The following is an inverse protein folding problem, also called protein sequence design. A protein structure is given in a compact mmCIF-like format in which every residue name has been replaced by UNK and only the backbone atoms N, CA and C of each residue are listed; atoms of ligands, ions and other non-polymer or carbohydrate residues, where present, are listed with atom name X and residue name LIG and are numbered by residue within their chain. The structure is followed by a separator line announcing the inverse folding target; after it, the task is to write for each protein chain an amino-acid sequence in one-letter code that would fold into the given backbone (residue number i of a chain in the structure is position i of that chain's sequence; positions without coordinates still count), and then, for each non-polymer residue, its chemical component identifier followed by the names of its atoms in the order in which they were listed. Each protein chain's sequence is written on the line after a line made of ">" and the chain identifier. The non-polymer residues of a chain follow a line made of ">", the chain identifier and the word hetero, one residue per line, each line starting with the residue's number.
data_IF_711477361951
#
_entry.id   IF_711477361951
#
_cell.length_a   1.000
_cell.length_b   1.000
_cell.length_c   1.000
_cell.angle_alpha   90.00
_cell.angle_beta   90.00
_cell.angle_gamma   90.00
#
_symmetry.space_group_name_H-M   'P 1'
#
loop_
_entity.id
_entity.type
_entity.pdbx_description
1 polymer ?
#
# COMPACT_ATOMS: atom_id res chain seq x y z
N UNK A 1 -19.41 -29.34 8.64
CA UNK A 1 -19.58 -27.82 7.72
C UNK A 1 -20.76 -26.80 7.79
N UNK A 2 -20.06 -25.64 7.97
CA UNK A 2 -21.30 -24.74 7.94
C UNK A 2 -21.04 -23.72 6.58
N UNK A 3 -22.31 -23.11 6.41
CA UNK A 3 -21.85 -22.34 5.15
C UNK A 3 -20.90 -20.97 5.35
N UNK A 4 -20.41 -20.68 6.30
CA UNK A 4 -19.95 -19.71 6.75
C UNK A 4 -18.20 -20.63 6.55
N UNK A 5 -17.74 -21.55 6.95
CA UNK A 5 -16.72 -22.24 7.20
C UNK A 5 -16.79 -22.09 5.68
N UNK A 6 -17.87 -22.70 4.60
CA UNK A 6 -17.28 -23.55 3.63
C UNK A 6 -17.27 -21.96 2.41
N UNK A 7 -17.66 -21.30 2.68
CA UNK A 7 -17.67 -19.74 2.43
C UNK A 7 -16.08 -19.19 2.18
N UNK A 8 -15.44 -19.61 2.92
CA UNK A 8 -14.12 -18.69 3.93
C UNK A 8 -13.23 -19.74 2.41
N UNK A 9 -13.51 -20.65 2.62
CA UNK A 9 -12.62 -21.92 1.40
C UNK A 9 -13.00 -22.30 0.36
N UNK A 10 -14.31 -21.57 -0.72
CA UNK A 10 -14.30 -21.35 -1.68
C UNK A 10 -13.08 -20.98 -2.93
N UNK A 11 -12.64 -19.46 -2.57
CA UNK A 11 -11.74 -19.07 -3.32
C UNK A 11 -10.67 -20.50 -3.55
N UNK A 12 -9.90 -21.32 -2.38
CA UNK A 12 -8.85 -22.03 -2.17
C UNK A 12 -9.13 -23.15 -2.86
N UNK A 13 -11.04 -23.73 -3.09
CA UNK A 13 -11.15 -24.86 -3.34
C UNK A 13 -10.93 -24.46 -5.03
N UNK A 14 -11.44 -23.49 -6.00
CA UNK A 14 -11.63 -22.92 -6.85
C UNK A 14 -9.91 -23.12 -7.68
N UNK A 15 -8.90 -22.66 -6.41
CA UNK A 15 -7.90 -22.71 -7.03
C UNK A 15 -7.11 -23.97 -6.60
N UNK A 16 -7.68 -24.65 -6.52
CA UNK A 16 -7.33 -26.17 -5.99
C UNK A 16 -6.09 -25.98 -4.88
N UNK A 17 -5.84 -25.09 -4.30
CA UNK A 17 -4.76 -25.08 -3.01
C UNK A 17 -5.48 -25.57 -1.80
N UNK A 18 -6.25 -26.46 -1.37
CA UNK A 18 -7.15 -27.10 -0.45
C UNK A 18 -6.35 -28.37 -0.25
N UNK A 19 -6.28 -28.89 0.76
CA UNK A 19 -5.98 -30.14 1.18
C UNK A 19 -7.13 -31.39 0.69
N UNK A 20 -6.85 -32.52 -0.09
CA UNK A 20 -7.62 -33.32 -0.25
C UNK A 20 -9.03 -33.69 0.46
N UNK A 21 -8.89 -33.56 2.09
CA UNK A 21 -9.90 -34.16 2.79
C UNK A 21 -10.57 -32.59 3.07
N UNK A 22 -9.42 -31.47 3.22
CA UNK A 22 -10.55 -30.33 2.63
C UNK A 22 -11.52 -30.17 1.42
N UNK A 23 -10.71 -30.60 0.47
CA UNK A 23 -11.74 -30.00 -0.59
C UNK A 23 -13.10 -30.95 -0.98
N UNK A 24 -12.93 -32.36 -0.11
CA UNK A 24 -13.67 -33.08 0.12
C UNK A 24 -15.02 -32.69 0.66
N UNK A 25 -14.39 -32.27 1.98
CA UNK A 25 -15.87 -31.55 2.70
C UNK A 25 -16.04 -30.60 2.26
N UNK A 26 -16.09 -29.56 1.18
CA UNK A 26 -15.58 -28.22 0.71
C UNK A 26 -17.06 -28.74 -0.07
N UNK A 27 -16.89 -29.45 -1.13
CA UNK A 27 -17.32 -30.44 -2.39
C UNK A 27 -18.97 -30.72 -1.66
N UNK A 28 -18.83 -31.98 -0.57
CA UNK A 28 -19.97 -32.16 -0.71
C UNK A 28 -20.95 -31.36 0.27
N UNK A 29 -20.58 -29.96 1.05
CA UNK A 29 -21.44 -28.83 1.65
C UNK A 29 -22.05 -28.31 0.39
N UNK A 30 -21.12 -27.76 -0.89
CA UNK A 30 -21.41 -27.38 -2.22
C UNK A 30 -22.33 -28.39 -2.85
N UNK A 31 -22.38 -29.38 -2.92
CA UNK A 31 -23.61 -30.41 -3.22
C UNK A 31 -24.70 -30.14 -2.75
N UNK A 32 -25.12 -29.97 -1.91
CA UNK A 32 -26.18 -29.79 -0.48
C UNK A 32 -26.57 -28.15 -0.07
N UNK A 33 -25.92 -27.16 -1.10
CA UNK A 33 -26.34 -26.13 -0.29
C UNK A 33 -26.46 -25.31 -1.46
N UNK A 34 -27.79 -24.22 -2.65
CA UNK A 34 -27.28 -23.93 -3.28
C UNK A 34 -27.05 -22.77 -2.82
N UNK A 35 -26.80 -22.15 -1.70
CA UNK A 35 -25.84 -20.59 -1.72
C UNK A 35 -24.58 -20.85 -1.79
N UNK A 36 -24.02 -21.88 -1.19
CA UNK A 36 -22.75 -22.29 -1.61
C UNK A 36 -22.64 -22.47 -2.98
N UNK A 37 -23.01 -23.14 -3.70
CA UNK A 37 -23.48 -23.46 -5.30
C UNK A 37 -23.39 -21.74 -5.98
N UNK A 38 -24.21 -20.83 -5.64
CA UNK A 38 -24.19 -19.83 -6.51
C UNK A 38 -22.87 -18.88 -6.11
N UNK A 39 -22.71 -18.88 -4.81
CA UNK A 39 -21.07 -18.29 -4.27
C UNK A 39 -20.25 -18.89 -5.01
N UNK A 40 -19.68 -20.23 -5.13
CA UNK A 40 -18.61 -20.63 -6.02
C UNK A 40 -19.11 -20.56 -7.33
N UNK A 41 -20.15 -20.77 -8.09
CA UNK A 41 -20.34 -20.47 -9.41
C UNK A 41 -19.87 -18.84 -9.89
N UNK A 42 -20.12 -18.02 -8.98
CA UNK A 42 -19.17 -16.64 -9.33
C UNK A 42 -17.95 -16.49 -9.00
N UNK A 43 -17.23 -16.71 -8.16
CA UNK A 43 -15.76 -16.87 -8.08
C UNK A 43 -15.37 -17.77 -9.22
N UNK A 44 -15.90 -18.73 -9.99
CA UNK A 44 -15.36 -19.58 -11.34
C UNK A 44 -15.72 -18.41 -12.59
N UNK A 45 -17.16 -18.20 -12.11
CA UNK A 45 -17.52 -17.23 -13.72
C UNK A 45 -16.11 -15.93 -13.85
N UNK A 46 -15.71 -15.22 -12.28
CA UNK A 46 -14.49 -14.60 -12.12
C UNK A 46 -13.61 -14.83 -12.77
N UNK A 47 -12.91 -15.76 -12.54
CA UNK A 47 -11.77 -16.44 -12.71
C UNK A 47 -11.53 -16.74 -14.35
N UNK A 48 -13.01 -17.25 -14.69
CA UNK A 48 -12.80 -17.17 -16.09
C UNK A 48 -12.75 -15.58 -16.91
N UNK A 49 -13.42 -14.64 -16.51
CA UNK A 49 -13.66 -13.63 -17.14
C UNK A 49 -11.85 -12.94 -17.30
N UNK A 50 -11.16 -12.97 -16.25
CA UNK A 50 -10.02 -12.72 -15.96
C UNK A 50 -9.03 -13.23 -17.02
N UNK A 51 -9.18 -14.71 -17.50
CA UNK A 51 -8.38 -15.60 -17.90
C UNK A 51 -8.49 -15.16 -18.99
N UNK A 52 -9.82 -14.42 -19.86
CA UNK A 52 -10.16 -14.24 -20.53
C UNK A 52 -9.79 -12.99 -20.77
N UNK A 53 -9.45 -12.05 -20.41
CA UNK A 53 -8.86 -10.47 -20.17
C UNK A 53 -7.49 -10.94 -21.56
N UNK A 54 -7.40 -10.12 -22.13
CA UNK A 54 -6.49 -9.36 -22.76
C UNK A 54 -5.18 -9.65 -22.08
N UNK A 55 -4.77 -10.24 -22.42
CA UNK A 55 -3.06 -10.16 -21.86
C UNK A 55 -2.43 -9.46 -22.39
N UNK A 56 -1.80 -7.87 -22.27
CA UNK A 56 -1.02 -6.91 -22.66
C UNK A 56 0.46 -7.50 -22.59
N UNK A 57 1.03 -8.32 -23.75
CA UNK A 57 2.29 -8.81 -23.70
C UNK A 57 3.39 -7.41 -23.55
N UNK A 58 4.27 -7.49 -22.47
CA UNK A 58 5.41 -6.21 -22.36
C UNK A 58 6.07 -6.11 -23.51
N UNK A 59 5.96 -5.15 -23.82
CA UNK A 59 6.84 -4.44 -25.32
C UNK A 59 8.43 -5.68 -25.48
N UNK A 60 8.66 -5.56 -26.39
CA UNK A 60 10.53 -6.11 -25.80
C UNK A 60 11.29 -5.24 -25.62
N UNK A 61 10.89 -3.44 -26.11
CA UNK A 61 11.72 -2.92 -25.47
C UNK A 61 11.58 -2.19 -23.66
N UNK A 62 10.53 -2.79 -23.26
CA UNK A 62 10.42 -2.68 -21.77
C UNK A 62 11.32 -3.98 -21.15
N UNK A 63 10.59 -4.56 -21.72
CA UNK A 63 11.33 -6.05 -21.21
C UNK A 63 13.02 -6.01 -21.13
N UNK A 64 13.52 -5.47 -21.92
CA UNK A 64 14.94 -5.27 -22.34
C UNK A 64 15.34 -4.62 -21.08
N UNK A 65 14.74 -3.18 -20.80
CA UNK A 65 14.95 -2.01 -20.04
C UNK A 65 14.69 -2.83 -18.78
N UNK A 66 13.64 -3.30 -18.32
CA UNK A 66 13.76 -4.41 -17.01
C UNK A 66 15.00 -5.08 -17.23
N UNK A 67 15.53 -6.14 -17.33
CA UNK A 67 16.46 -7.17 -17.96
C UNK A 67 17.96 -6.05 -17.93
N UNK A 68 17.83 -4.96 -18.19
CA UNK A 68 18.91 -4.17 -18.11
C UNK A 68 18.81 -3.59 -17.02
N UNK A 69 18.30 -2.92 -16.25
CA UNK A 69 17.74 -2.41 -14.92
C UNK A 69 18.18 -3.79 -13.71
N UNK A 70 18.08 -4.77 -13.73
CA UNK A 70 17.97 -5.68 -12.56
C UNK A 70 19.38 -5.82 -12.39
N UNK A 71 19.94 -5.91 -11.41
CA UNK A 71 21.43 -6.35 -10.97
C UNK A 71 21.70 -7.69 -11.47
N UNK A 72 23.17 -7.52 -12.46
CA UNK A 72 23.44 -8.94 -12.55
C UNK A 72 23.77 -9.80 -10.80
N UNK A 73 23.12 -11.15 -11.29
CA UNK A 73 23.43 -11.78 -10.13
C UNK A 73 24.87 -12.21 -10.63
N UNK A 74 25.51 -11.93 -9.43
CA UNK A 74 27.28 -11.46 -9.68
C UNK A 74 27.71 -13.07 -9.42
N UNK A 75 28.14 -13.62 -10.66
CA UNK A 75 28.84 -14.90 -10.95
C UNK A 75 30.89 -14.17 -10.74
N UNK A 76 30.74 -14.14 -9.05
CA UNK A 76 32.23 -13.75 -9.01
C UNK A 76 33.72 -14.53 -9.85
N UNK A 77 34.06 -14.12 -10.86
CA UNK A 77 35.21 -14.24 -10.53
C UNK A 77 36.21 -13.37 -12.05
N UNK A 78 37.71 -13.05 -12.01
CA UNK A 78 38.33 -12.38 -12.63
C UNK A 78 38.36 -11.03 -12.79
N UNK A 79 39.12 -10.57 -12.41
CA UNK A 79 40.36 -9.49 -12.49
C UNK A 79 41.24 -9.31 -13.85
N UNK A 80 41.34 -8.59 -15.03
CA UNK A 80 42.31 -7.96 -15.56
C UNK A 80 42.30 -7.64 -17.03
N UNK A 81 42.51 -6.72 -17.11
CA UNK A 81 43.46 -5.42 -18.17
C UNK A 81 43.00 -5.57 -19.81
N UNK A 82 42.70 -4.52 -20.30
CA UNK A 82 43.40 -3.37 -20.70
C UNK A 82 42.98 -2.33 -21.56
N UNK A 83 43.06 -1.14 -20.89
CA UNK A 83 43.05 0.40 -21.45
C UNK A 83 42.79 0.98 -23.24
N UNK A 84 41.82 2.24 -23.49
CA UNK A 84 42.40 2.57 -24.34
C UNK A 84 41.55 3.97 -24.25
N UNK A 85 42.10 5.08 -24.06
CA UNK A 85 41.48 6.43 -24.28
C UNK A 85 41.85 7.12 -25.36
N UNK A 86 40.38 7.64 -25.75
CA UNK A 86 40.93 9.12 -26.32
C UNK A 86 39.91 10.21 -25.80
N UNK A 87 40.89 11.07 -25.79
CA UNK A 87 40.22 12.55 -25.42
C UNK A 87 39.23 13.69 -26.52
N UNK A 88 38.84 14.66 -26.43
CA UNK A 88 37.93 15.41 -25.92
C UNK A 88 36.91 16.17 -26.70
N UNK A 89 36.20 16.53 -26.60
CA UNK A 89 34.85 17.62 -26.81
C UNK A 89 33.67 18.05 -28.40
N UNK A 90 33.04 18.34 -28.35
CA UNK A 90 32.09 19.58 -27.63
C UNK A 90 30.99 19.30 -27.23
N UNK A 91 30.47 20.17 -26.52
CA UNK A 91 29.20 20.67 -25.27
C UNK A 91 28.15 20.64 -26.30
N UNK A 92 26.94 20.66 -25.76
CA UNK A 92 25.63 20.01 -26.23
C UNK A 92 25.15 22.02 -25.79
N UNK A 93 25.26 22.69 -26.96
CA UNK A 93 24.08 23.95 -26.74
C UNK A 93 22.55 23.56 -26.25
N UNK A 94 22.10 25.00 -25.19
CA UNK A 94 20.86 24.89 -25.00
C UNK A 94 20.42 25.50 -26.05
N UNK A 95 18.66 24.75 -26.50
CA UNK A 95 17.86 25.45 -26.37
C UNK A 95 16.27 24.60 -27.20
N UNK A 96 15.18 24.76 -27.08
CA UNK A 96 14.63 25.63 -26.28
C UNK A 96 12.90 24.87 -25.74
N UNK A 97 12.25 24.95 -25.26
CA UNK A 97 10.81 24.02 -24.43
C UNK A 97 9.70 24.89 -26.05
N UNK A 98 9.04 23.77 -26.40
CA UNK A 98 7.61 24.24 -27.06
C UNK A 98 6.69 24.38 -25.93
N UNK A 99 5.98 25.63 -26.05
CA UNK A 99 4.92 26.03 -25.66
C UNK A 99 3.46 25.08 -26.30
N UNK A 100 3.12 23.62 -25.59
CA UNK A 100 2.07 23.09 -26.30
C UNK A 100 0.84 23.84 -25.87
N UNK A 101 -0.16 24.22 -27.23
CA UNK A 101 -1.28 24.82 -27.17
C UNK A 101 -2.38 23.71 -27.31
N UNK A 102 -3.73 24.21 -26.04
CA UNK A 102 -4.72 24.11 -26.69
C UNK A 102 -5.66 22.73 -26.27
N UNK A 103 -6.28 22.08 -25.37
CA UNK A 103 -6.83 20.88 -25.47
C UNK A 103 -8.53 21.12 -24.98
N UNK A 104 -8.58 22.67 -24.87
CA UNK A 104 -9.72 22.89 -24.76
C UNK A 104 -10.20 23.71 -25.95
N UNK A 105 -11.03 23.24 -27.04
CA UNK A 105 -11.95 23.51 -28.59
C UNK A 105 -13.17 22.90 -28.32
N UNK A 106 -13.61 21.97 -27.26
CA UNK A 106 -14.69 21.39 -27.40
C UNK A 106 -15.74 22.28 -26.53
N UNK A 107 -16.56 23.01 -26.78
CA UNK A 107 -17.52 23.89 -25.96
C UNK A 107 -17.78 25.16 -26.71
N UNK A 108 -18.18 25.12 -27.96
CA UNK A 108 -18.55 26.06 -28.92
C UNK A 108 -19.25 25.85 -30.01
N UNK A 109 -20.48 25.57 -29.86
CA UNK A 109 -21.65 25.47 -30.48
C UNK A 109 -23.25 26.32 -30.20
N UNK A 110 -22.88 27.84 -30.24
CA UNK A 110 -24.29 28.26 -30.09
C UNK A 110 -25.13 27.82 -31.28
N UNK A 111 -26.77 27.61 -30.51
CA UNK A 111 -27.53 27.98 -31.59
C UNK A 111 -28.59 28.94 -30.62
N UNK A 112 -28.81 30.49 -31.04
CA UNK A 112 -29.13 31.46 -31.07
C UNK A 112 -30.79 31.06 -31.05
N UNK A 113 -31.71 30.74 -29.80
CA UNK A 113 -33.17 31.02 -30.01
C UNK A 113 -33.26 32.55 -29.08
N UNK A 114 -33.80 33.63 -29.32
CA UNK A 114 -34.50 34.89 -29.27
C UNK A 114 -35.76 34.40 -28.67
N UNK A 115 -36.53 34.73 -27.21
CA UNK A 115 -37.85 35.34 -27.04
C UNK A 115 -37.68 36.58 -27.39
N UNK A 116 -39.04 36.99 -27.82
CA UNK A 116 -39.64 38.29 -27.69
C UNK A 116 -40.34 38.36 -26.58
N UNK A 117 -40.07 39.69 -25.92
CA UNK A 117 -40.68 40.01 -24.58
C UNK A 117 -42.64 40.24 -24.78
N UNK A 118 -42.76 39.69 -23.78
CA UNK A 118 -44.43 40.48 -24.00
C UNK A 118 -44.87 40.35 -22.19
N UNK A 119 -44.71 41.63 -21.48
CA UNK A 119 -45.63 41.87 -20.08
C UNK A 119 -45.36 42.28 -19.16
N UNK A 120 -45.25 43.41 -18.70
CA UNK A 120 -44.57 44.19 -17.38
C UNK A 120 -44.98 42.95 -15.92
N UNK A 121 -43.58 42.14 -15.60
CA UNK A 121 -43.90 41.77 -14.23
C UNK A 121 -42.74 42.73 -12.87
N UNK A 122 -42.91 42.70 -12.11
CA UNK A 122 -42.55 43.48 -11.04
C UNK A 122 -40.77 43.15 -10.88
N UNK A 123 -39.82 44.61 -10.86
CA UNK A 123 -38.48 43.93 -10.92
C UNK A 123 -38.40 43.88 -9.66
N UNK A 124 -38.24 42.80 -9.35
CA UNK A 124 -37.35 42.71 -7.97
C UNK A 124 -35.86 42.74 -8.39
N UNK A 125 -34.90 43.80 -7.70
CA UNK A 125 -33.42 43.49 -8.58
C UNK A 125 -33.13 42.62 -7.37
N UNK A 126 -32.21 41.49 -8.52
CA UNK A 126 -31.47 40.56 -7.86
C UNK A 126 -30.00 41.17 -7.51
N UNK A 127 -29.57 41.35 -6.50
CA UNK A 127 -28.35 41.88 -6.65
C UNK A 127 -27.44 40.85 -7.36
N UNK A 128 -26.63 41.08 -7.87
CA UNK A 128 -26.38 39.86 -8.91
C UNK A 128 -24.30 39.81 -8.67
N UNK A 129 -24.32 40.08 -7.33
CA UNK A 129 -22.84 39.77 -6.44
C UNK A 129 -22.92 38.22 -5.45
N UNK A 130 -23.82 37.89 -5.04
CA UNK A 130 -23.84 37.27 -3.83
C UNK A 130 -23.78 35.40 -4.13
N UNK A 131 -23.89 35.37 -5.10
CA UNK A 131 -24.32 33.96 -5.62
C UNK A 131 -23.52 33.04 -6.37
N UNK A 132 -21.71 33.83 -7.08
CA UNK A 132 -20.51 33.04 -7.30
C UNK A 132 -19.86 32.39 -5.75
N UNK A 133 -20.04 33.83 -4.81
CA UNK A 133 -19.11 33.69 -3.87
C UNK A 133 -19.74 32.28 -3.31
N UNK A 134 -21.22 32.07 -3.01
CA UNK A 134 -21.63 30.97 -1.60
C UNK A 134 -21.49 29.40 -2.79
N UNK A 135 -21.58 29.39 -4.70
CA UNK A 135 -21.05 28.30 -5.05
C UNK A 135 -19.24 27.86 -4.89
N UNK A 136 -18.57 28.39 -5.05
CA UNK A 136 -17.58 28.81 -5.00
C UNK A 136 -17.33 27.67 -3.42
N UNK A 137 -17.56 28.14 -2.79
CA UNK A 137 -17.19 27.74 -1.15
C UNK A 137 -18.35 26.58 -1.13
N UNK A 138 -19.61 25.88 -1.70
CA UNK A 138 -19.98 24.62 -1.84
C UNK A 138 -19.02 23.74 -2.87
N UNK A 139 -18.35 24.52 -3.85
CA UNK A 139 -16.84 23.75 -4.71
C UNK A 139 -16.12 23.14 -4.05
N UNK A 140 -15.53 24.11 -3.39
CA UNK A 140 -14.28 23.96 -2.74
C UNK A 140 -14.37 23.09 -0.91
N UNK A 141 -15.60 23.27 -0.48
CA UNK A 141 -15.92 22.31 0.67
C UNK A 141 -16.31 20.41 0.27
N UNK A 142 -17.14 20.80 -0.99
CA UNK A 142 -17.33 19.47 -1.54
C UNK A 142 -15.66 18.79 -2.19
N UNK A 143 -14.90 19.74 -2.87
CA UNK A 143 -13.39 19.24 -3.17
C UNK A 143 -12.94 18.82 -1.68
N UNK A 144 -12.81 19.64 -0.73
CA UNK A 144 -12.17 19.23 0.36
C UNK A 144 -12.47 18.01 1.14
N UNK A 145 -13.88 17.81 1.11
CA UNK A 145 -14.81 16.70 1.26
C UNK A 145 -14.13 15.34 0.62
N UNK A 146 -14.19 15.44 -0.66
CA UNK A 146 -13.63 14.37 -1.37
C UNK A 146 -12.18 14.21 -1.10
N UNK A 147 -11.49 15.16 -1.11
CA UNK A 147 -9.84 15.12 -1.36
C UNK A 147 -9.66 14.08 0.50
N UNK A 148 -10.73 14.61 1.62
CA UNK A 148 -10.22 13.62 2.44
C UNK A 148 -10.71 12.34 2.76
N UNK A 149 -11.80 12.18 2.01
CA UNK A 149 -12.86 10.80 1.63
C UNK A 149 -11.88 10.19 1.07
N UNK A 150 -10.88 10.58 -0.44
CA UNK A 150 -9.95 9.86 -0.63
C UNK A 150 -8.79 9.13 0.03
N UNK A 151 -8.12 10.38 0.90
CA UNK A 151 -7.36 10.06 2.07
C UNK A 151 -7.82 8.68 3.13
N UNK A 152 -9.40 8.53 3.67
CA UNK A 152 -9.66 7.85 4.92
C UNK A 152 -9.19 6.56 4.09
N UNK A 153 -10.30 6.46 2.72
CA UNK A 153 -10.00 5.37 1.77
C UNK A 153 -8.88 4.74 1.51
N UNK A 154 -7.87 5.85 1.13
CA UNK A 154 -6.39 4.96 0.81
C UNK A 154 -5.52 3.94 2.41
N UNK A 155 -6.47 4.90 3.26
CA UNK A 155 -5.69 4.53 4.83
C UNK A 155 -6.18 2.87 5.28
N UNK A 156 -7.79 2.80 4.72
CA UNK A 156 -8.43 1.72 5.07
C UNK A 156 -8.22 0.84 4.24
N UNK A 157 -8.07 0.90 2.70
CA UNK A 157 -6.81 0.14 2.07
C UNK A 157 -5.35 -0.26 2.64
N UNK A 158 -4.51 0.41 3.48
CA UNK A 158 -3.47 0.44 3.98
C UNK A 158 -3.71 -0.77 5.09
N UNK A 159 -4.66 -0.43 5.82
CA UNK A 159 -4.87 -1.30 6.88
C UNK A 159 -5.58 -2.63 6.51
N UNK A 160 -6.33 -2.95 5.74
CA UNK A 160 -6.47 -4.08 5.03
C UNK A 160 -5.63 -4.70 4.57
N UNK A 161 -4.18 -4.17 4.10
CA UNK A 161 -3.02 -4.83 3.59
C UNK A 161 -1.91 -5.42 4.98
N UNK A 162 -2.38 -4.62 5.52
CA UNK A 162 -1.09 -4.76 6.39
C UNK A 162 -1.66 -5.81 7.59
N UNK A 163 -3.01 -5.96 7.70
CA UNK A 163 -3.64 -7.03 8.58
C UNK A 163 -3.75 -8.23 7.62
N UNK A 164 -4.06 -8.43 5.98
CA UNK A 164 -3.50 -9.50 5.86
C UNK A 164 -2.17 -9.89 5.65
N UNK A 165 -1.08 -8.94 5.49
CA UNK A 165 -0.05 -9.44 5.75
C UNK A 165 0.44 -10.16 6.78
N UNK A 166 -0.11 -9.07 7.62
CA UNK A 166 0.09 -9.90 9.33
C UNK A 166 -0.47 -11.63 9.03
N UNK A 167 -1.70 -11.67 8.99
CA UNK A 167 -2.27 -13.07 9.12
C UNK A 167 -1.52 -13.92 8.23
N UNK A 168 -1.10 -13.55 7.55
CA UNK A 168 -0.53 -14.81 6.52
C UNK A 168 0.80 -14.88 6.71
N UNK A 169 1.43 -13.90 7.54
CA UNK A 169 2.79 -14.28 8.19
C UNK A 169 2.77 -15.02 9.28
N UNK A 170 1.50 -15.27 9.78
CA UNK A 170 1.41 -16.16 11.08
C UNK A 170 1.22 -17.68 11.05
N UNK A 171 0.41 -17.52 10.05
CA UNK A 171 -0.36 -18.21 9.93
C UNK A 171 0.53 -19.50 8.55
N UNK A 172 1.93 -18.90 8.12
CA UNK A 172 2.47 -19.42 7.18
C UNK A 172 3.19 -20.47 7.58
N UNK A 173 3.90 -19.73 9.13
CA UNK A 173 5.25 -20.08 10.00
C UNK A 173 6.18 -19.07 9.19
N UNK A 174 6.13 -18.94 7.69
CA UNK A 174 7.02 -17.70 7.47
C UNK A 174 7.26 -16.28 8.03
N UNK A 175 6.71 -15.90 9.48
CA UNK A 175 6.82 -14.92 9.57
C UNK A 175 7.81 -14.06 9.48
N UNK A 176 9.31 -14.66 9.62
CA UNK A 176 10.74 -14.18 9.79
C UNK A 176 11.82 -14.66 8.32
N UNK A 177 11.97 -13.30 7.77
CA UNK A 177 12.89 -14.14 7.16
C UNK A 177 14.59 -14.12 7.13
N UNK A 178 14.74 -13.45 8.33
CA UNK A 178 16.00 -13.17 9.22
C UNK A 178 15.59 -13.47 10.81
N UNK A 179 16.06 -14.67 11.37
CA UNK A 179 15.48 -15.18 13.07
C UNK A 179 17.06 -14.30 13.78
N UNK A 180 17.05 -13.52 14.31
CA UNK A 180 17.85 -12.67 15.14
C UNK A 180 17.45 -12.22 15.74
N UNK A 181 17.81 -11.94 17.15
CA UNK A 181 17.39 -10.90 18.38
C UNK A 181 18.34 -9.65 18.44
N UNK A 182 19.03 -9.92 17.55
CA UNK A 182 20.64 -8.79 17.31
C UNK A 182 20.08 -8.34 16.43
N UNK A 183 20.34 -6.97 16.71
CA UNK A 183 19.97 -5.68 15.91
C UNK A 183 21.60 -5.63 14.56
N UNK A 184 22.76 -6.16 14.62
CA UNK A 184 23.49 -6.16 14.14
C UNK A 184 23.54 -7.27 13.27
N UNK A 185 22.59 -8.15 13.15
CA UNK A 185 22.63 -9.09 11.98
C UNK A 185 21.02 -8.56 10.99
N UNK A 186 19.62 -8.24 11.52
CA UNK A 186 18.92 -7.48 10.96
C UNK A 186 19.01 -6.18 10.06
N UNK A 187 20.05 -5.14 10.52
CA UNK A 187 20.72 -4.21 9.99
C UNK A 187 21.00 -4.68 8.33
N UNK A 188 21.86 -5.04 8.73
CA UNK A 188 22.94 -5.53 7.21
C UNK A 188 21.97 -6.26 6.66
N UNK A 189 21.36 -7.10 6.51
CA UNK A 189 20.67 -8.49 5.93
C UNK A 189 19.09 -7.37 5.10
N UNK A 190 18.94 -5.82 5.62
CA UNK A 190 17.99 -5.24 5.06
C UNK A 190 18.39 -4.57 3.61
N UNK A 191 19.95 -4.18 4.14
CA UNK A 191 21.06 -3.61 3.14
C UNK A 191 20.78 -4.34 1.73
N UNK A 192 20.49 -3.62 0.76
CA UNK A 192 20.76 -4.08 -0.97
C UNK A 192 19.43 -5.08 -0.90
N UNK A 193 18.33 -5.16 -0.03
CA UNK A 193 17.15 -5.66 -0.69
C UNK A 193 15.72 -4.18 -0.33
N UNK A 194 16.22 -3.31 0.25
CA UNK A 194 15.22 -2.73 0.84
C UNK A 194 16.09 -0.74 -0.33
N UNK A 195 15.54 0.75 -0.31
CA UNK A 195 16.00 1.32 -0.83
C UNK A 195 16.27 2.47 0.70
N UNK A 196 16.60 1.73 1.40
CA UNK A 196 16.39 2.41 2.81
C UNK A 196 16.99 1.77 4.22
N UNK A 197 17.33 1.88 4.69
CA UNK A 197 17.44 1.29 6.22
C UNK A 197 16.60 1.65 7.43
N UNK A 198 15.75 0.92 7.50
CA UNK A 198 15.30 0.97 9.23
C UNK A 198 15.98 1.25 10.18
N UNK A 199 15.32 2.12 11.33
CA UNK A 199 15.83 1.90 12.82
C UNK A 199 15.97 0.21 13.01
N UNK A 200 16.34 -0.30 13.73
CA UNK A 200 16.01 -1.60 14.79
C UNK A 200 16.30 -1.00 16.03
N UNK A 201 15.77 -1.10 16.89
CA UNK A 201 15.91 -1.05 18.46
C UNK A 201 15.59 -1.67 19.26
N UNK A 202 16.62 -2.44 20.00
CA UNK A 202 16.03 -3.56 21.44
C UNK A 202 15.54 -3.33 22.63
N UNK A 203 14.36 -3.69 22.25
CA UNK A 203 13.00 -3.53 23.39
C UNK A 203 12.87 -4.20 24.52
N UNK A 204 13.55 -5.54 23.97
CA UNK A 204 13.65 -6.81 24.84
C UNK A 204 13.78 -6.70 26.22
N UNK A 205 14.61 -5.20 27.52
CA UNK A 205 14.50 -4.89 28.82
C UNK A 205 12.73 -4.01 28.96
N UNK A 206 12.01 -3.75 27.68
CA UNK A 206 10.62 -3.29 28.65
C UNK A 206 9.50 -3.97 27.92
N UNK A 207 9.77 -5.80 28.12
CA UNK A 207 9.04 -7.01 27.76
C UNK A 207 8.67 -6.78 26.15
N UNK A 208 9.39 -6.31 24.73
CA UNK A 208 9.53 -6.44 23.71
C UNK A 208 10.69 -6.86 22.63
N UNK A 209 10.56 -8.39 22.89
CA UNK A 209 11.89 -9.03 21.98
C UNK A 209 11.97 -9.07 20.76
N UNK A 210 12.49 -8.50 20.07
CA UNK A 210 12.82 -8.57 18.36
C UNK A 210 13.35 -10.25 18.55
N UNK A 211 12.42 -10.45 17.40
CA UNK A 211 12.40 -12.27 16.82
C UNK A 211 13.03 -11.83 15.87
N UNK A 212 13.10 -11.00 14.42
CA UNK A 212 14.07 -10.72 13.74
C UNK A 212 13.09 -9.67 12.49
N UNK A 213 13.22 -10.00 11.12
CA UNK A 213 12.71 -8.93 10.80
C UNK A 213 12.34 -9.63 9.05
N UNK A 214 11.42 -9.52 8.48
CA UNK A 214 10.92 -9.82 6.74
C UNK A 214 10.84 -8.94 6.09
N UNK A 215 10.78 -8.80 4.75
CA UNK A 215 10.90 -7.78 3.70
C UNK A 215 8.81 -8.33 3.04
N UNK A 216 8.02 -7.08 2.94
CA UNK A 216 6.87 -7.53 2.41
C UNK A 216 6.66 -6.54 1.47
N UNK A 217 5.33 -6.54 1.16
CA UNK A 217 4.99 -5.63 0.17
C UNK A 217 3.63 -4.75 0.88
N UNK A 218 3.64 -3.54 0.96
CA UNK A 218 2.18 -2.43 0.98
C UNK A 218 2.04 -1.49 -0.21
N UNK A 219 1.14 -1.60 -0.38
CA UNK A 219 0.65 -0.95 -1.44
C UNK A 219 1.47 -0.67 -2.89
N UNK A 220 2.20 -1.98 -2.97
CA UNK A 220 2.98 -2.30 -4.51
C UNK A 220 4.13 -1.26 -3.89
N UNK A 221 4.58 -1.32 -2.97
CA UNK A 221 6.37 -1.33 -2.20
C UNK A 221 6.88 -2.13 -1.49
N UNK A 222 8.00 -2.35 -1.61
CA UNK A 222 8.79 -3.21 -0.37
C UNK A 222 8.48 -2.56 0.53
N UNK A 223 8.52 -3.18 1.84
CA UNK A 223 8.44 -2.70 3.33
C UNK A 223 9.46 -3.61 3.94
N UNK A 224 9.70 -2.93 5.13
CA UNK A 224 10.37 -3.37 5.91
C UNK A 224 9.31 -4.03 7.14
N UNK A 225 9.80 -5.02 7.56
CA UNK A 225 8.59 -5.98 8.84
C UNK A 225 9.63 -6.23 10.01
N UNK A 226 9.69 -5.28 11.18
CA UNK A 226 10.62 -5.93 12.09
C UNK A 226 9.55 -6.95 12.76
N UNK A 227 9.79 -8.08 13.26
CA UNK A 227 8.86 -8.83 14.19
C UNK A 227 9.26 -8.94 15.55
N UNK A 228 8.77 -8.44 16.68
CA UNK A 228 8.46 -8.18 17.92
C UNK A 228 7.85 -9.25 18.32
N UNK A 229 8.32 -9.45 19.59
CA UNK A 229 7.37 -10.51 20.45
C UNK A 229 6.84 -10.27 21.82
N UNK A 230 5.69 -9.91 22.34
CA UNK A 230 4.75 -9.44 23.27
C UNK A 230 4.43 -10.94 23.90
N UNK A 231 5.04 -11.16 25.21
CA UNK A 231 4.43 -12.33 25.78
C UNK A 231 4.11 -13.79 24.80
N UNK A 232 3.17 -14.42 24.30
CA UNK A 232 2.62 -15.08 23.33
C UNK A 232 2.44 -14.12 21.90
N UNK A 233 2.20 -13.30 22.02
CA UNK A 233 1.70 -12.25 20.17
C UNK A 233 2.93 -11.76 19.95
N UNK A 234 2.11 -11.95 18.84
CA UNK A 234 3.54 -11.22 17.56
C UNK A 234 3.23 -9.60 17.28
N UNK A 235 4.27 -9.10 17.51
CA UNK A 235 4.01 -7.38 17.05
C UNK A 235 4.43 -7.31 15.89
N UNK A 236 4.17 -7.17 14.02
CA UNK A 236 4.77 -6.92 13.08
C UNK A 236 4.88 -5.08 12.86
N UNK A 237 5.93 -5.25 12.48
CA UNK A 237 6.11 -3.17 12.82
C UNK A 237 6.70 -2.81 11.36
N UNK A 238 6.04 -2.31 10.39
CA UNK A 238 6.21 -1.64 9.43
C UNK A 238 6.64 -0.71 9.00
N UNK A 239 7.99 -0.74 8.62
CA UNK A 239 8.54 0.72 8.46
C UNK A 239 8.96 1.40 7.59
N UNK A 240 8.68 2.18 6.74
CA UNK A 240 9.01 2.98 5.91
C UNK A 240 9.43 4.51 5.91
N UNK A 241 10.31 5.04 5.08
CA UNK A 241 10.20 6.36 4.78
C UNK A 241 9.28 7.29 5.21
N UNK A 242 9.20 8.25 5.74
CA UNK A 242 8.50 9.35 6.09
C UNK A 242 7.42 9.96 4.62
N UNK A 243 6.60 10.19 4.30
CA UNK A 243 5.82 10.76 3.05
C UNK A 243 6.25 12.15 3.05
N UNK A 244 6.26 12.96 2.53
CA UNK A 244 5.92 14.44 2.16
C UNK A 244 5.03 15.18 3.02
N UNK A 245 4.75 15.70 4.25
CA UNK A 245 4.08 16.02 5.63
C UNK A 245 3.68 15.21 6.43
N UNK A 246 3.55 15.73 7.47
CA UNK A 246 3.30 14.79 8.79
C UNK A 246 2.11 14.03 8.49
N UNK A 247 2.11 12.54 9.13
CA UNK A 247 0.67 12.05 8.71
C UNK A 247 0.22 11.61 10.29
N UNK A 248 -1.21 12.18 10.32
CA UNK A 248 -1.63 11.65 11.54
C UNK A 248 -1.90 10.92 12.13
N UNK A 249 -1.42 10.49 13.80
CA UNK A 249 -1.52 9.61 14.59
C UNK A 249 -2.54 8.72 13.61
N UNK A 250 -3.19 7.38 13.58
CA UNK A 250 -4.03 6.86 13.64
C UNK A 250 -3.87 5.01 14.41
N UNK A 251 -4.73 5.22 15.13
CA UNK A 251 -4.94 3.96 16.59
C UNK A 251 -6.26 3.64 15.54
N UNK A 252 -6.25 2.46 14.98
CA UNK A 252 -7.65 1.54 15.51
C UNK A 252 -7.37 0.19 15.61
N UNK A 253 -9.02 -0.92 15.77
CA UNK A 253 -9.06 -1.98 15.95
C UNK A 253 -9.47 -2.62 14.26
N UNK A 254 -9.35 -3.22 13.75
CA UNK A 254 -9.50 -3.79 12.38
C UNK A 254 -9.66 -5.41 12.71
N UNK A 255 -10.92 -6.50 11.86
CA UNK A 255 -10.75 -7.84 12.18
C UNK A 255 -10.04 -8.86 13.47
N UNK A 256 -10.07 -7.73 14.50
CA UNK A 256 -9.85 -8.26 15.67
C UNK A 256 -8.42 -8.00 15.97
N UNK A 257 -7.04 -7.13 15.08
CA UNK A 257 -6.32 -6.68 15.68
C UNK A 257 -6.02 -5.19 15.31
N UNK A 258 -5.22 -4.88 16.44
CA UNK A 258 -4.84 -3.85 16.95
C UNK A 258 -3.96 -3.37 16.01
N UNK A 259 -4.23 -1.62 15.42
CA UNK A 259 -3.06 -1.22 14.88
C UNK A 259 -3.00 0.65 15.09
N UNK A 260 -1.58 0.99 15.17
CA UNK A 260 -1.07 1.98 15.67
C UNK A 260 -0.31 2.44 14.73
N UNK A 261 -0.21 3.66 14.25
CA UNK A 261 0.36 4.52 13.28
C UNK A 261 1.31 5.69 14.12
N UNK A 262 2.72 6.04 13.47
CA UNK A 262 3.03 7.01 14.01
C UNK A 262 4.09 7.41 13.13
N UNK A 263 4.61 8.83 13.33
CA UNK A 263 5.98 9.07 12.18
C UNK A 263 7.45 9.51 13.50
N UNK A 264 8.22 9.22 13.44
CA UNK A 264 9.41 8.92 14.17
C UNK A 264 10.65 9.00 13.80
N UNK A 265 11.57 9.30 13.93
CA UNK A 265 13.17 9.19 13.15
C UNK A 265 13.08 9.51 11.42
N UNK A 266 12.13 10.26 11.42
CA UNK A 266 12.07 10.09 9.45
C UNK A 266 11.39 9.56 8.72
N UNK A 267 10.91 8.06 9.71
CA UNK A 267 10.06 7.00 9.05
C UNK A 267 8.51 7.00 9.54
N UNK A 268 7.87 6.67 8.31
CA UNK A 268 6.24 6.25 9.25
C UNK A 268 6.38 4.58 9.55
N UNK A 269 5.56 4.55 10.44
CA UNK A 269 6.13 3.33 11.44
C UNK A 269 4.60 2.82 11.33
N UNK A 270 4.24 1.06 10.86
CA UNK A 270 2.80 0.68 11.63
C UNK A 270 3.41 -0.18 12.16
N UNK A 271 2.20 -0.68 13.48
CA UNK A 271 2.61 -1.54 14.06
C UNK A 271 1.02 -2.51 13.78
N UNK A 272 1.06 -3.98 13.76
CA UNK A 272 -0.28 -4.77 13.64
C UNK A 272 0.31 -5.93 15.11
N UNK A 273 -1.20 -5.94 15.81
CA UNK A 273 -0.57 -7.07 16.79
C UNK A 273 -2.13 -7.55 16.88
N UNK A 274 -2.60 -9.12 17.47
CA UNK A 274 -3.50 -9.53 17.96
C UNK A 274 -3.80 -9.67 19.66
N UNK A 275 -2.48 -8.41 20.02
CA UNK A 275 -2.81 -8.05 21.47
C UNK A 275 -3.69 -7.10 21.49
N UNK A 276 -4.02 -6.98 22.93
CA UNK A 276 -4.97 -5.06 23.27
C UNK A 276 -4.10 -4.49 22.84
N UNK A 277 -4.82 -3.31 22.52
CA UNK A 277 -4.21 -1.66 21.46
C UNK A 277 -3.45 -0.83 22.92
N UNK A 278 -3.65 -1.62 24.10
CA UNK A 278 -3.13 -1.07 25.80
C UNK A 278 -1.02 -1.35 25.57
N UNK A 279 -1.12 -3.03 24.60
CA UNK A 279 0.60 -2.94 24.48
C UNK A 279 0.95 -2.60 23.18
N UNK A 280 -0.10 -1.84 22.20
CA UNK A 280 0.92 -1.00 21.24
C UNK A 280 1.15 0.78 21.76
N UNK A 281 0.51 0.95 22.77
CA UNK A 281 0.12 2.01 23.25
C UNK A 281 2.15 1.78 23.83
N UNK A 282 2.23 1.18 24.55
CA UNK A 282 3.10 0.41 25.50
C UNK A 282 4.42 0.30 24.49
N UNK A 283 4.41 -0.09 24.16
CA UNK A 283 5.02 -0.97 22.57
C UNK A 283 6.14 0.88 21.58
N UNK A 284 5.38 1.64 21.25
CA UNK A 284 5.01 2.93 21.03
C UNK A 284 6.42 3.80 21.61
N UNK A 285 5.89 3.92 23.22
CA UNK A 285 6.19 4.62 24.19
C UNK A 285 7.72 4.00 24.36
N UNK A 286 7.97 2.55 24.79
CA UNK A 286 9.05 2.22 24.51
C UNK A 286 10.56 2.47 23.31
N UNK A 287 9.98 2.38 22.13
CA UNK A 287 10.89 2.57 21.15
C UNK A 287 10.54 4.03 20.80
N UNK A 288 10.07 4.96 21.01
CA UNK A 288 10.24 6.39 21.39
C UNK A 288 11.30 6.73 21.85
N UNK A 289 11.07 6.05 23.27
CA UNK A 289 12.02 6.63 24.44
C UNK A 289 13.72 5.87 23.67
N UNK A 290 13.56 5.04 23.17
CA UNK A 290 15.33 4.47 22.34
C UNK A 290 15.31 5.26 21.35
N UNK A 291 14.19 5.57 20.54
CA UNK A 291 14.96 6.21 18.79
C UNK A 291 15.59 7.97 19.46
N UNK A 292 14.85 8.31 20.84
CA UNK A 292 14.96 9.73 21.38
C UNK A 292 15.96 9.55 21.97
N UNK A 293 16.90 8.53 22.65
CA UNK A 293 18.08 8.14 23.02
C UNK A 293 19.20 8.37 22.53
N UNK A 294 18.91 7.91 20.97
CA UNK A 294 19.90 7.45 20.05
C UNK A 294 20.80 9.12 19.25
N UNK A 295 20.10 9.97 19.34
CA UNK A 295 19.96 11.40 18.62
C UNK A 295 20.79 12.31 19.68
N UNK A 296 21.00 11.63 20.87
CA UNK A 296 21.99 12.38 21.84
C UNK A 296 22.92 11.82 22.27
N UNK A 297 23.70 10.93 21.33
CA UNK A 297 25.34 10.55 21.57
C UNK A 297 26.33 11.06 20.14
#
# INVERSE_FOLDING_TARGET
>A
MDCNEARALLDADVDRELSAPDALRVQQHVDGCDACRRDRARIVTLVQAVRQADYHRAPEALRASILASLPAAGDGRTRGQSRAEPEPEPAPRSQPRPRGRRWFSWLGGGVSARPAPTGPGPRVAALPGLGWGVALMVALAAAAGMALSARHADTDRTVDELVASHVRADLSARAIDVISTDRHTVKPWFNGRLDYAPPVEDLAASGFALVGGRLDYVGRRRVAVLVYRYRQHVIDVYVRPAGVGPAAPYATVSQGYALDRWDAAGMTWWAVTDAEPSALAAFRTALDARLAGTHSE
#
